data_IF_029460126727
#
_entry.id   IF_029460126727
#
_cell.length_a   1.000
_cell.length_b   1.000
_cell.length_c   1.000
_cell.angle_alpha   90.00
_cell.angle_beta   90.00
_cell.angle_gamma   90.00
#
_symmetry.space_group_name_H-M   'P 1'
#
loop_
_entity.id
_entity.type
_entity.pdbx_description
1 polymer ?
#
# COMPACT_ATOMS: atom_id res chain seq x y z
N UNK A 1 -14.02 -21.37 2.31
CA UNK A 1 -12.35 -21.90 2.48
C UNK A 1 -12.41 -20.96 3.52
N UNK A 2 -11.78 -21.27 4.22
CA UNK A 2 -11.41 -20.58 5.70
C UNK A 2 -10.22 -19.27 5.54
N UNK A 3 -10.31 -18.65 6.24
CA UNK A 3 -9.42 -16.88 6.18
C UNK A 3 -8.49 -17.17 6.68
N UNK A 4 -7.29 -16.78 5.87
CA UNK A 4 -5.98 -17.06 6.53
C UNK A 4 -5.50 -15.46 7.10
N UNK A 5 -5.90 -15.43 8.41
CA UNK A 5 -5.79 -14.33 9.12
C UNK A 5 -6.70 -13.71 8.88
N UNK A 6 -6.80 -11.66 9.90
CA UNK A 6 -7.31 -11.00 10.09
C UNK A 6 -7.27 -10.00 9.38
N UNK A 7 -6.57 -10.29 7.88
CA UNK A 7 -5.64 -9.03 6.52
C UNK A 7 -6.52 -9.09 5.36
N UNK A 8 -7.35 -8.06 5.28
CA UNK A 8 -8.02 -8.00 3.73
C UNK A 8 -6.93 -8.84 3.31
N UNK A 9 -7.45 -9.29 2.32
CA UNK A 9 -6.95 -10.33 0.67
C UNK A 9 -7.14 -9.30 0.19
N UNK A 10 -6.67 -9.21 -1.55
CA UNK A 10 -6.45 -8.48 -2.59
C UNK A 10 -7.11 -9.28 -3.42
N UNK A 11 -8.55 -9.71 -3.88
CA UNK A 11 -8.95 -10.37 -4.78
C UNK A 11 -8.55 -9.70 -6.56
N UNK A 12 -7.72 -9.51 -7.05
CA UNK A 12 -7.06 -9.43 -8.17
C UNK A 12 -7.38 -10.48 -9.45
N UNK A 13 -8.14 -9.88 -10.25
CA UNK A 13 -8.31 -10.85 -11.61
C UNK A 13 -6.92 -11.24 -12.41
N UNK A 14 -6.49 -10.39 -12.08
CA UNK A 14 -4.86 -10.73 -12.74
C UNK A 14 -4.00 -11.12 -11.97
N UNK A 15 -2.80 -12.09 -12.05
CA UNK A 15 -2.35 -13.05 -11.32
C UNK A 15 -1.14 -12.15 -11.16
N UNK A 16 -0.33 -11.96 -9.88
CA UNK A 16 0.68 -10.72 -9.47
C UNK A 16 1.68 -11.54 -10.51
N UNK A 17 2.07 -9.92 -11.09
CA UNK A 17 3.52 -10.39 -12.07
C UNK A 17 4.82 -11.35 -11.00
N UNK A 18 5.57 -11.60 -11.68
CA UNK A 18 6.79 -12.37 -11.20
C UNK A 18 7.80 -11.54 -11.02
N UNK A 19 8.17 -11.81 -9.36
CA UNK A 19 9.40 -10.82 -8.38
C UNK A 19 10.05 -10.14 -8.91
N UNK A 20 11.09 -11.06 -10.24
CA UNK A 20 12.17 -10.70 -10.74
C UNK A 20 11.83 -9.51 -11.60
N UNK A 21 10.63 -9.07 -12.00
CA UNK A 21 10.52 -8.27 -13.46
C UNK A 21 10.08 -6.85 -12.39
N UNK A 22 10.89 -5.72 -12.91
CA UNK A 22 10.98 -4.21 -13.11
C UNK A 22 9.29 -4.22 -12.62
N UNK A 23 8.04 -4.61 -13.57
CA UNK A 23 7.11 -4.56 -13.82
C UNK A 23 6.17 -4.84 -12.06
N UNK A 24 6.88 -5.57 -11.66
CA UNK A 24 6.70 -6.03 -10.12
C UNK A 24 6.68 -4.57 -9.11
N UNK A 25 7.82 -3.89 -9.36
CA UNK A 25 7.92 -2.45 -8.71
C UNK A 25 6.69 -1.97 -9.24
N UNK A 26 6.39 -1.63 -10.09
CA UNK A 26 5.29 -0.18 -10.76
C UNK A 26 4.40 -1.30 -10.32
N UNK A 27 3.46 -2.26 -9.73
CA UNK A 27 2.50 -3.16 -9.62
C UNK A 27 2.48 -2.72 -7.94
N UNK A 28 3.36 -3.25 -7.25
CA UNK A 28 3.66 -2.80 -5.95
C UNK A 28 3.41 -1.97 -5.67
N UNK A 29 4.17 -0.45 -6.36
CA UNK A 29 4.10 0.83 -6.17
C UNK A 29 2.26 0.95 -5.88
N UNK A 30 1.72 1.05 -6.90
CA UNK A 30 -0.04 0.72 -6.91
C UNK A 30 -0.41 0.25 -6.03
N UNK A 31 -0.25 -0.87 -5.80
CA UNK A 31 -0.94 -1.49 -4.79
C UNK A 31 -1.25 -0.92 -3.35
N UNK A 32 -2.26 -0.43 -2.73
CA UNK A 32 -2.41 0.22 -1.65
C UNK A 32 -1.88 -0.32 -0.40
N UNK A 33 -1.44 -1.74 -0.92
CA UNK A 33 -1.43 -3.05 0.46
C UNK A 33 -0.42 -3.30 0.65
N UNK A 34 0.67 -2.42 -0.25
CA UNK A 34 2.21 -3.00 -0.05
C UNK A 34 2.82 -1.82 0.28
N UNK A 35 3.55 -1.93 1.68
CA UNK A 35 4.22 -0.61 2.15
C UNK A 35 5.85 -0.54 0.97
N UNK A 36 6.53 0.28 1.50
CA UNK A 36 7.60 0.70 1.00
C UNK A 36 8.71 -0.23 1.76
N UNK A 37 8.69 -0.44 2.54
CA UNK A 37 9.49 -1.62 3.41
C UNK A 37 9.54 -2.58 2.57
N UNK A 38 8.19 -3.40 2.39
CA UNK A 38 7.94 -4.83 1.97
C UNK A 38 8.41 -4.66 0.42
N UNK A 39 8.30 -3.84 -0.58
CA UNK A 39 8.78 -3.80 -1.52
C UNK A 39 10.58 -3.63 -1.50
N UNK A 40 11.08 -3.16 -0.56
CA UNK A 40 12.42 -2.76 -0.26
C UNK A 40 12.84 -4.16 0.30
N UNK A 41 12.13 -4.94 1.44
CA UNK A 41 12.40 -6.14 1.54
C UNK A 41 12.66 -7.03 0.46
N UNK A 42 11.31 -6.77 -1.01
CA UNK A 42 11.58 -7.87 -1.59
C UNK A 42 12.45 -7.78 -2.63
N UNK A 43 13.00 -6.51 -3.13
CA UNK A 43 13.64 -6.24 -4.16
C UNK A 43 15.18 -5.26 -4.01
N UNK A 44 15.14 -4.89 -2.58
CA UNK A 44 16.48 -3.99 -2.34
C UNK A 44 16.55 -2.71 -2.72
N UNK A 45 15.12 -2.32 -3.24
CA UNK A 45 14.65 -0.94 -3.72
C UNK A 45 14.32 -0.21 -2.33
N UNK A 46 14.98 0.88 -2.32
CA UNK A 46 14.31 2.15 -1.19
C UNK A 46 13.49 2.84 -1.55
N UNK A 47 12.31 3.52 -0.54
CA UNK A 47 11.60 4.27 -1.56
C UNK A 47 12.00 5.55 -2.48
N UNK A 48 13.17 5.80 -2.61
CA UNK A 48 13.40 7.20 -3.30
C UNK A 48 13.72 6.43 -4.38
N UNK A 49 14.14 5.13 -4.62
CA UNK A 49 14.14 4.45 -5.67
C UNK A 49 13.12 4.43 -6.71
N UNK A 50 12.21 3.94 -5.73
CA UNK A 50 11.04 3.71 -6.19
C UNK A 50 10.35 4.45 -6.62
N UNK A 51 9.88 5.57 -6.14
CA UNK A 51 9.59 7.02 -6.69
C UNK A 51 10.45 7.89 -7.92
N UNK A 52 11.68 7.27 -7.80
CA UNK A 52 12.44 7.62 -9.14
C UNK A 52 12.03 6.63 -10.16
N UNK A 53 11.91 5.22 -10.11
CA UNK A 53 11.22 4.45 -10.93
C UNK A 53 9.88 5.03 -11.87
N UNK A 54 8.72 4.78 -10.76
CA UNK A 54 7.59 5.43 -10.71
C UNK A 54 7.39 6.58 -11.83
N UNK A 55 8.29 7.68 -11.52
CA UNK A 55 8.45 8.99 -12.53
C UNK A 55 9.22 9.28 -13.26
N UNK A 56 10.08 8.01 -13.81
CA UNK A 56 10.18 7.55 -14.99
C UNK A 56 9.36 7.14 -16.05
N UNK A 57 8.65 6.66 -15.16
CA UNK A 57 7.75 5.19 -16.24
C UNK A 57 6.51 5.94 -16.66
N UNK A 58 5.85 6.17 -15.55
CA UNK A 58 4.55 7.00 -15.54
C UNK A 58 4.56 8.64 -16.47
N UNK A 59 3.41 8.92 -17.28
CA UNK A 59 2.97 9.63 -17.09
C UNK A 59 2.87 10.95 -16.24
N UNK A 60 3.10 11.89 -16.34
CA UNK A 60 3.48 12.84 -15.65
C UNK A 60 1.95 13.48 -14.18
N UNK A 61 0.76 13.15 -15.59
CA UNK A 61 -0.64 13.63 -14.39
C UNK A 61 -0.81 11.89 -14.01
N UNK A 62 -0.60 10.75 -14.02
CA UNK A 62 -0.65 9.95 -13.78
C UNK A 62 0.61 9.66 -12.45
N UNK A 63 1.66 10.06 -12.64
CA UNK A 63 2.67 9.86 -11.02
C UNK A 63 2.05 11.31 -9.98
N UNK A 64 1.53 12.50 -10.35
CA UNK A 64 0.90 13.31 -9.97
C UNK A 64 -0.15 12.76 -8.66
N UNK A 65 -1.15 12.23 -9.70
CA UNK A 65 -2.13 10.81 -9.15
C UNK A 65 -1.56 10.40 -8.26
N UNK A 66 -0.86 9.55 -8.17
CA UNK A 66 -0.34 8.25 -7.47
C UNK A 66 0.30 8.92 -6.68
N UNK A 67 1.12 10.29 -6.13
CA UNK A 67 1.69 10.56 -5.58
C UNK A 67 0.47 11.70 -4.55
N UNK A 68 -0.15 11.79 -5.25
CA UNK A 68 -1.51 12.59 -4.23
C UNK A 68 -2.28 10.97 -3.17
N UNK A 69 -2.61 10.36 -3.97
CA UNK A 69 -2.40 8.41 -3.22
C UNK A 69 -1.94 8.14 -2.19
N UNK A 70 -0.77 8.20 -2.09
CA UNK A 70 0.23 7.49 -1.49
C UNK A 70 0.37 8.68 -0.46
N UNK A 71 0.25 9.82 -0.68
CA UNK A 71 0.47 10.72 0.89
C UNK A 71 -0.98 10.91 1.43
N UNK A 72 -2.25 10.55 0.60
CA UNK A 72 -3.38 11.00 1.37
C UNK A 72 -4.28 9.54 1.70
N UNK A 73 -4.32 8.62 1.02
CA UNK A 73 -5.36 7.12 1.61
C UNK A 73 -4.37 6.20 1.47
N UNK A 74 -2.58 6.26 2.40
CA UNK A 74 -2.42 4.98 1.74
C UNK A 74 -1.87 4.15 2.85
N UNK A 75 -2.40 3.14 3.32
CA UNK A 75 -1.92 1.98 4.57
C UNK A 75 -0.57 1.45 4.38
N UNK A 76 0.18 2.67 3.77
CA UNK A 76 1.76 2.49 3.44
C UNK A 76 2.48 2.61 4.80
N UNK A 77 2.25 3.47 5.79
CA UNK A 77 3.07 3.71 6.76
C UNK A 77 2.23 2.53 8.02
N UNK A 78 2.52 1.55 8.35
CA UNK A 78 1.98 0.68 9.03
C UNK A 78 1.74 0.92 10.54
N UNK A 79 2.58 2.02 11.13
CA UNK A 79 2.05 2.73 12.85
C UNK A 79 1.28 3.66 12.37
N UNK A 80 0.90 4.19 11.34
CA UNK A 80 -0.03 5.27 11.33
C UNK A 80 -1.25 5.07 11.08
N UNK A 81 -1.29 3.20 10.30
CA UNK A 81 -2.53 2.77 9.93
C UNK A 81 -3.04 2.33 11.22
N UNK A 82 -2.27 1.37 12.13
CA UNK A 82 -2.29 0.53 13.65
C UNK A 82 -2.98 1.56 14.71
N UNK A 83 -2.64 3.26 14.46
CA UNK A 83 -3.15 4.57 15.75
C UNK A 83 -4.03 4.29 14.84
N UNK A 84 -4.67 4.52 13.69
CA UNK A 84 -6.03 5.11 12.92
C UNK A 84 -6.72 4.21 13.45
N UNK A 85 -6.86 2.99 12.85
CA UNK A 85 -7.54 2.07 13.49
C UNK A 85 -8.06 1.58 15.14
N UNK A 86 -7.04 2.18 15.97
CA UNK A 86 -7.00 2.15 17.50
C UNK A 86 -7.82 3.20 17.86
N UNK A 87 -8.34 4.50 17.41
CA UNK A 87 -8.88 5.72 17.35
C UNK A 87 -10.14 5.39 16.66
N UNK A 88 -10.43 4.61 16.05
CA UNK A 88 -11.77 4.49 15.22
C UNK A 88 -12.38 3.41 16.43
N UNK A 89 -11.66 2.18 16.64
CA UNK A 89 -12.63 1.61 17.74
C UNK A 89 -12.60 1.81 19.15
N UNK A 90 -11.66 2.89 19.50
CA UNK A 90 -12.27 3.54 20.57
C UNK A 90 -12.86 4.86 20.80
N UNK A 91 -13.39 5.33 19.50
CA UNK A 91 -14.94 6.15 19.27
C UNK A 91 -15.86 5.45 19.11
N UNK A 92 -16.02 4.16 19.13
CA UNK A 92 -17.20 3.31 19.04
C UNK A 92 -17.34 2.84 20.20
N UNK A 93 -16.50 2.46 21.11
CA UNK A 93 -16.72 1.80 22.56
C UNK A 93 -17.03 3.19 23.39
N UNK A 94 -17.08 4.54 23.04
CA UNK A 94 -17.61 5.25 24.03
C UNK A 94 -19.07 6.03 23.41
N UNK A 95 -19.28 5.53 22.28
CA UNK A 95 -20.80 5.59 21.86
C UNK A 95 -22.03 4.53 22.43
N UNK A 96 -21.19 3.32 22.55
CA UNK A 96 -22.12 2.29 23.12
C UNK A 96 -22.60 2.46 24.79
N UNK A 97 -22.42 3.78 25.01
CA UNK A 97 -22.79 3.70 26.74
C UNK A 97 -23.70 4.94 26.73
N UNK A 98 -24.69 5.32 25.69
CA UNK A 98 -26.08 6.19 26.57
C UNK A 98 -27.11 4.81 25.97
#
# INVERSE_FOLDING_TARGET
>A
MKKKGNIPVTRVKNPEPPIDDPDWIIWAAWADRITFEEIEKKTGKSESEVIKIMRRTLKPSSFRLWRKRVNQKSIKHRKKFEYSRKQITSKIKKGDYL
#
